data_IF_966465373795
#
_entry.id   IF_966465373795
#
_cell.length_a   1.000
_cell.length_b   1.000
_cell.length_c   1.000
_cell.angle_alpha   90.00
_cell.angle_beta   90.00
_cell.angle_gamma   90.00
#
_symmetry.space_group_name_H-M   'P 1'
#
loop_
_entity.id
_entity.type
_entity.pdbx_description
1 polymer ?
#
# COMPACT_ATOMS: atom_id res chain seq x y z
N UNK A 1 12.71 -24.39 26.01
CA UNK A 1 12.59 -23.40 25.51
C UNK A 1 14.46 -22.66 25.26
N UNK A 2 14.11 -22.32 23.69
CA UNK A 2 15.38 -21.91 22.82
C UNK A 2 14.73 -21.76 21.60
N UNK A 3 13.80 -20.93 21.21
CA UNK A 3 13.07 -20.96 19.63
C UNK A 3 13.03 -19.68 19.46
N UNK A 4 13.62 -18.67 20.29
CA UNK A 4 13.22 -17.43 19.18
C UNK A 4 14.82 -16.35 19.63
N UNK A 5 15.36 -16.89 18.60
CA UNK A 5 16.56 -15.72 18.09
C UNK A 5 17.19 -15.78 16.42
N UNK A 6 16.21 -16.12 15.55
CA UNK A 6 17.03 -15.55 14.15
C UNK A 6 15.93 -15.43 13.42
N UNK A 7 15.28 -13.99 13.85
CA UNK A 7 14.31 -13.28 12.87
C UNK A 7 14.88 -11.67 12.37
N UNK A 8 16.25 -11.41 12.85
CA UNK A 8 17.05 -10.00 12.25
C UNK A 8 17.94 -10.59 11.62
N UNK A 9 18.53 -10.86 10.64
CA UNK A 9 19.49 -10.75 9.77
C UNK A 9 18.52 -11.27 8.26
N UNK A 10 18.26 -9.96 7.29
CA UNK A 10 18.12 -10.87 6.41
C UNK A 10 16.73 -10.85 5.27
N UNK A 11 16.64 -9.46 5.03
CA UNK A 11 15.72 -9.50 3.26
C UNK A 11 15.26 -9.96 3.18
N UNK A 12 13.56 -10.07 3.48
CA UNK A 12 12.40 -10.16 2.78
C UNK A 12 12.03 -9.13 2.21
N UNK A 13 12.66 -8.36 0.95
CA UNK A 13 12.15 -7.21 0.68
C UNK A 13 11.00 -8.24 -0.15
N UNK A 14 9.66 -6.94 0.24
CA UNK A 14 8.62 -7.63 -0.35
C UNK A 14 8.21 -7.55 -1.88
N UNK A 15 7.93 -9.08 -2.73
CA UNK A 15 8.04 -9.62 -3.93
C UNK A 15 6.95 -8.20 -4.57
N UNK A 16 7.59 -7.61 -5.01
CA UNK A 16 6.61 -6.33 -5.78
C UNK A 16 6.25 -7.04 -7.10
N UNK A 17 4.69 -7.17 -7.10
CA UNK A 17 4.22 -7.59 -8.34
C UNK A 17 3.20 -7.01 -8.78
N UNK A 18 2.76 -7.31 -9.91
CA UNK A 18 1.48 -6.29 -10.46
C UNK A 18 0.25 -7.43 -10.38
N UNK A 19 -0.89 -6.83 -9.06
CA UNK A 19 -1.58 -7.57 -9.01
C UNK A 19 -2.49 -6.79 -9.17
N UNK A 20 -3.25 -7.96 -9.51
CA UNK A 20 -5.17 -7.93 -10.31
C UNK A 20 -6.19 -8.19 -8.64
N UNK A 21 -6.70 -6.94 -7.83
CA UNK A 21 -6.62 -6.76 -6.82
C UNK A 21 -8.43 -7.66 -6.71
N UNK A 22 -8.98 -7.54 -8.12
CA UNK A 22 -10.22 -8.17 -7.56
C UNK A 22 -10.08 -9.65 -7.64
N UNK A 23 -9.17 -10.31 -8.64
CA UNK A 23 -9.10 -11.78 -8.26
C UNK A 23 -8.20 -12.31 -7.21
N UNK A 24 -7.64 -11.06 -6.55
CA UNK A 24 -7.02 -11.47 -4.90
C UNK A 24 -8.34 -11.60 -4.04
N UNK A 25 -9.13 -10.59 -4.25
CA UNK A 25 -10.19 -10.44 -3.47
C UNK A 25 -11.34 -12.21 -3.61
N UNK A 26 -11.59 -12.50 -4.77
CA UNK A 26 -12.32 -13.41 -5.37
C UNK A 26 -11.97 -15.01 -4.52
N UNK A 27 -10.48 -15.11 -4.69
CA UNK A 27 -9.72 -16.16 -4.52
C UNK A 27 -9.56 -16.03 -3.20
N UNK A 28 -9.72 -15.43 -2.48
CA UNK A 28 -9.62 -15.68 -0.87
C UNK A 28 -11.18 -14.81 -0.25
N UNK A 29 -12.11 -14.87 -0.67
CA UNK A 29 -13.23 -14.97 -0.35
C UNK A 29 -13.73 -15.67 0.76
N UNK A 30 -13.98 -17.52 0.66
CA UNK A 30 -13.86 -18.55 1.25
C UNK A 30 -13.33 -18.44 2.37
N UNK A 31 -11.88 -17.98 2.45
CA UNK A 31 -10.81 -17.78 3.38
C UNK A 31 -11.35 -16.53 4.66
N UNK A 32 -11.51 -15.37 3.91
CA UNK A 32 -12.31 -14.52 4.25
C UNK A 32 -13.65 -14.57 5.64
N UNK A 33 -14.65 -15.35 4.65
CA UNK A 33 -15.60 -16.11 5.23
C UNK A 33 -15.21 -16.93 6.17
N UNK A 34 -14.53 -17.83 6.29
CA UNK A 34 -14.13 -18.71 7.24
C UNK A 34 -13.47 -18.04 8.90
N UNK A 35 -12.95 -16.79 8.31
CA UNK A 35 -12.76 -16.04 9.56
C UNK A 35 -13.42 -15.16 10.28
N UNK A 36 -14.70 -15.40 9.90
CA UNK A 36 -15.48 -14.83 10.52
C UNK A 36 -16.71 -15.51 11.22
N UNK A 37 -17.88 -15.33 11.74
CA UNK A 37 -19.05 -16.08 12.65
C UNK A 37 -20.16 -16.32 11.34
N UNK A 38 -20.53 -17.32 11.53
CA UNK A 38 -21.76 -17.98 10.71
C UNK A 38 -23.12 -16.64 9.75
N UNK A 39 -23.26 -16.03 11.66
CA UNK A 39 -24.43 -15.20 11.54
C UNK A 39 -23.62 -13.87 10.50
N UNK A 40 -22.59 -13.36 10.24
CA UNK A 40 -22.14 -12.59 9.33
C UNK A 40 -21.49 -12.52 7.81
N UNK A 41 -22.18 -12.29 7.11
CA UNK A 41 -22.68 -12.54 6.17
C UNK A 41 -21.49 -11.76 5.10
N UNK A 42 -20.13 -12.04 4.62
CA UNK A 42 -19.88 -11.60 3.45
C UNK A 42 -19.91 -11.55 2.07
N UNK A 43 -19.83 -9.84 1.82
CA UNK A 43 -21.16 -9.28 0.42
C UNK A 43 -19.48 -8.76 -0.38
N UNK A 44 -19.38 -9.04 -1.71
CA UNK A 44 -18.75 -8.02 -2.66
C UNK A 44 -19.09 -7.23 -3.73
N UNK A 45 -18.70 -6.22 -3.99
CA UNK A 45 -18.76 -5.72 -5.42
C UNK A 45 -17.67 -5.11 -5.86
N UNK A 46 -17.15 -5.68 -6.74
CA UNK A 46 -16.27 -5.37 -7.07
C UNK A 46 -16.41 -4.45 -8.70
N UNK A 47 -15.77 -3.35 -8.73
CA UNK A 47 -15.39 -2.51 -9.87
C UNK A 47 -15.16 -3.27 -11.39
N UNK A 48 -15.00 -3.65 -12.41
CA UNK A 48 -14.57 -3.73 -13.73
C UNK A 48 -14.97 -2.64 -14.48
N UNK A 49 -13.65 -2.39 -15.11
CA UNK A 49 -12.32 -3.06 -15.02
C UNK A 49 -11.41 -2.20 -13.83
N UNK A 50 -10.77 -2.94 -13.43
CA UNK A 50 -9.68 -2.73 -12.38
C UNK A 50 -8.83 -2.43 -13.06
N UNK A 51 -7.92 -1.06 -12.90
CA UNK A 51 -6.44 -1.71 -13.18
C UNK A 51 -5.55 -2.15 -12.05
N UNK A 52 -4.55 -2.94 -12.82
CA UNK A 52 -3.41 -3.46 -11.34
C UNK A 52 -2.86 -2.59 -10.74
N UNK A 53 -2.39 -3.01 -9.53
CA UNK A 53 -1.86 -2.37 -8.63
C UNK A 53 -0.33 -3.06 -8.27
N UNK A 54 0.88 -2.55 -7.96
CA UNK A 54 2.10 -2.76 -7.56
C UNK A 54 1.92 -3.22 -6.28
N UNK A 55 2.98 -4.30 -5.80
CA UNK A 55 2.51 -4.37 -4.12
C UNK A 55 2.97 -5.88 -3.91
N UNK A 56 2.83 -6.73 -3.05
CA UNK A 56 3.05 -7.42 -2.33
C UNK A 56 1.69 -8.28 -2.16
N UNK A 57 1.11 -9.14 -2.83
CA UNK A 57 -0.05 -10.52 -2.82
C UNK A 57 0.01 -10.28 -0.94
N UNK A 58 0.35 -10.98 -0.14
CA UNK A 58 0.71 -11.54 1.07
C UNK A 58 -0.08 -9.90 2.00
N UNK A 59 0.87 -9.13 1.69
CA UNK A 59 0.65 -7.78 2.66
C UNK A 59 -0.88 -7.41 2.50
N UNK A 60 -1.28 -7.01 0.59
CA UNK A 60 -2.72 -7.11 0.81
C UNK A 60 -3.64 -7.79 1.03
N UNK A 61 -3.48 -9.23 1.13
CA UNK A 61 -4.18 -10.17 1.47
C UNK A 61 -4.60 -10.20 3.40
N UNK A 62 -2.97 -9.48 3.93
CA UNK A 62 -3.65 -9.60 5.73
C UNK A 62 -4.07 -8.39 5.83
N UNK A 63 -4.19 -7.34 4.76
CA UNK A 63 -4.74 -6.11 5.36
C UNK A 63 -6.24 -6.11 4.84
N UNK A 64 -6.73 -7.00 4.07
CA UNK A 64 -8.12 -7.24 3.66
C UNK A 64 -8.47 -8.57 4.95
N UNK A 65 -7.98 -9.15 5.35
CA UNK A 65 -8.21 -10.25 6.62
C UNK A 65 -8.16 -9.28 7.79
N UNK A 66 -7.32 -8.47 8.40
CA UNK A 66 -7.78 -8.01 9.39
C UNK A 66 -8.85 -6.84 9.15
N UNK A 67 -9.15 -6.18 8.55
CA UNK A 67 -10.35 -5.10 7.98
C UNK A 67 -11.23 -5.82 8.19
N UNK A 68 -11.79 -7.34 7.49
CA UNK A 68 -12.45 -7.87 7.76
C UNK A 68 -13.07 -8.51 9.27
N UNK A 69 -11.59 -9.12 9.98
CA UNK A 69 -11.93 -9.61 11.36
C UNK A 69 -12.09 -8.40 12.05
N UNK A 70 -11.60 -7.37 12.58
CA UNK A 70 -12.48 -6.00 12.60
C UNK A 70 -13.60 -6.28 12.52
N UNK A 71 -14.10 -5.57 11.34
CA UNK A 71 -15.43 -5.37 11.06
C UNK A 71 -16.52 -6.85 11.70
N UNK A 72 -16.39 -7.35 11.92
CA UNK A 72 -16.87 -8.84 12.38
C UNK A 72 -17.15 -8.66 13.85
N UNK A 73 -15.17 -8.45 14.75
CA UNK A 73 -15.79 -8.08 15.98
C UNK A 73 -16.41 -6.90 16.43
N UNK A 74 -16.54 -5.82 15.30
CA UNK A 74 -17.81 -4.56 15.78
C UNK A 74 -18.87 -5.10 15.82
N UNK A 75 -19.42 -6.56 14.36
CA UNK A 75 -20.80 -6.59 14.86
C UNK A 75 -21.34 -7.44 16.08
N UNK A 76 -20.19 -8.04 16.56
CA UNK A 76 -19.93 -9.25 16.90
C UNK A 76 -21.08 -10.58 17.49
N UNK A 77 -21.83 -10.74 18.23
CA UNK A 77 -22.55 -12.09 18.47
C UNK A 77 -23.84 -11.85 17.17
N UNK A 78 -24.72 -10.50 16.57
CA UNK A 78 -25.80 -10.31 16.29
C UNK A 78 -25.46 -10.74 14.46
N UNK A 79 -26.53 -11.14 14.15
CA UNK A 79 -26.26 -10.89 12.61
C UNK A 79 -25.70 -9.75 11.70
N UNK A 80 -25.63 -9.86 10.87
CA UNK A 80 -24.26 -8.41 9.62
C UNK A 80 -24.16 -8.65 8.87
N UNK A 81 -23.16 -7.39 8.08
CA UNK A 81 -23.05 -7.90 6.86
C UNK A 81 -21.43 -6.85 6.95
N UNK A 82 -20.55 -8.04 6.27
CA UNK A 82 -19.60 -7.07 6.29
C UNK A 82 -19.55 -6.81 4.61
N UNK A 83 -19.33 -5.87 3.85
CA UNK A 83 -19.43 -5.67 2.56
C UNK A 83 -17.54 -5.38 2.01
N UNK A 84 -17.63 -5.81 0.87
CA UNK A 84 -15.89 -5.57 0.37
C UNK A 84 -16.24 -4.67 -1.39
N UNK A 85 -15.70 -3.73 -1.34
CA UNK A 85 -15.79 -3.04 -2.61
C UNK A 85 -14.30 -2.50 -3.44
N UNK A 86 -14.63 -2.40 -4.36
CA UNK A 86 -13.70 -1.97 -5.48
C UNK A 86 -14.09 -0.72 -6.24
N UNK A 87 -13.20 0.58 -6.22
CA UNK A 87 -13.21 1.38 -7.43
C UNK A 87 -12.41 2.11 -7.77
N UNK A 88 -12.22 2.40 -8.92
CA UNK A 88 -11.63 3.69 -9.51
C UNK A 88 -11.67 5.12 -8.91
N UNK A 89 -10.09 5.64 -8.62
CA UNK A 89 -10.66 7.23 -8.33
C UNK A 89 -9.38 7.76 -8.78
N UNK A 90 -9.38 8.93 -9.54
CA UNK A 90 -8.38 10.07 -9.69
C UNK A 90 -8.16 11.33 -8.67
N UNK A 91 -6.92 11.19 -7.90
CA UNK A 91 -6.67 12.06 -7.34
C UNK A 91 -5.40 12.94 -8.14
N UNK A 92 -6.25 14.71 -8.10
CA UNK A 92 -5.90 15.79 -8.69
C UNK A 92 -4.63 16.42 -8.15
N UNK A 93 -4.85 16.29 -6.55
CA UNK A 93 -3.98 17.56 -5.81
C UNK A 93 -3.18 16.76 -5.04
N UNK A 94 -2.02 17.53 -4.51
CA UNK A 94 -0.94 16.96 -3.72
C UNK A 94 -1.44 17.38 -2.16
N UNK A 95 -2.47 18.12 -2.00
CA UNK A 95 -3.00 18.26 -0.61
C UNK A 95 -3.77 17.32 -0.65
N UNK A 96 -4.44 16.35 -1.59
CA UNK A 96 -5.46 15.08 -0.80
C UNK A 96 -5.02 13.89 0.32
N UNK A 97 -5.04 14.03 1.19
CA UNK A 97 -4.87 12.91 2.20
C UNK A 97 -3.80 13.14 3.38
N UNK A 98 -3.82 14.72 3.77
CA UNK A 98 -2.71 15.30 4.51
C UNK A 98 -2.86 14.93 5.93
N UNK A 99 -4.90 14.56 5.86
CA UNK A 99 -5.54 14.27 7.70
C UNK A 99 -5.78 12.92 7.43
N UNK A 100 -5.10 11.92 6.56
CA UNK A 100 -5.15 10.88 7.06
C UNK A 100 -4.09 9.73 7.64
N UNK A 101 -4.52 9.19 8.06
CA UNK A 101 -3.79 8.20 9.55
C UNK A 101 -2.50 8.19 8.97
N UNK A 102 -2.04 7.74 7.78
CA UNK A 102 -0.67 7.56 6.75
C UNK A 102 0.24 8.57 7.31
N UNK A 103 -0.35 10.31 7.54
CA UNK A 103 0.47 11.15 7.44
C UNK A 103 1.23 11.74 6.55
N UNK A 104 0.98 10.81 5.07
CA UNK A 104 1.53 10.64 4.11
C UNK A 104 0.64 11.44 3.07
N UNK A 105 1.14 12.13 2.16
CA UNK A 105 0.44 12.73 1.01
C UNK A 105 0.21 12.16 -0.06
N UNK A 106 -0.95 11.92 -0.69
CA UNK A 106 -1.06 10.93 -1.90
C UNK A 106 -0.60 11.86 -3.03
N UNK A 107 -0.03 11.34 -3.98
CA UNK A 107 0.81 12.17 -5.03
C UNK A 107 -0.55 11.89 -6.37
N UNK A 108 -0.74 13.04 -7.10
CA UNK A 108 -1.58 12.84 -8.01
C UNK A 108 -1.47 11.74 -8.86
N UNK A 109 -2.61 11.15 -9.52
CA UNK A 109 -2.70 9.92 -10.12
C UNK A 109 -4.06 9.08 -10.09
N UNK A 110 -3.66 8.10 -10.43
CA UNK A 110 -5.08 7.22 -10.50
C UNK A 110 -4.95 6.25 -9.34
N UNK A 111 -5.98 5.70 -8.25
CA UNK A 111 -6.02 5.07 -6.83
C UNK A 111 -6.98 3.93 -7.64
N UNK A 112 -6.69 2.83 -7.02
CA UNK A 112 -7.69 1.73 -6.92
C UNK A 112 -7.74 1.62 -5.40
N UNK A 113 -9.16 1.89 -4.85
CA UNK A 113 -9.81 1.86 -3.60
C UNK A 113 -10.67 0.62 -3.50
N UNK A 114 -9.93 0.18 -2.20
CA UNK A 114 -10.63 -0.87 -2.09
C UNK A 114 -11.25 -0.42 -0.28
N UNK A 115 -13.02 -0.47 -0.28
CA UNK A 115 -13.66 -0.34 1.20
C UNK A 115 -13.78 -1.75 1.71
N UNK A 116 -13.81 -2.01 2.74
CA UNK A 116 -14.71 -2.67 4.02
C UNK A 116 -15.52 -1.61 4.84
N UNK A 117 -16.59 -1.93 4.55
CA UNK A 117 -17.83 -1.58 5.53
C UNK A 117 -18.01 -2.49 6.34
N UNK A 118 -18.73 -2.53 7.43
CA UNK A 118 -19.39 -3.29 8.44
C UNK A 118 -21.26 -2.08 8.94
N UNK A 119 -21.72 -2.46 9.58
CA UNK A 119 -22.60 -2.49 10.53
C UNK A 119 -22.84 -2.65 11.58
N UNK A 120 -21.63 -3.07 12.03
CA UNK A 120 -21.46 -2.72 13.51
C UNK A 120 -21.51 -1.91 14.38
N UNK A 121 -21.19 -1.86 15.56
CA UNK A 121 -21.19 -0.93 16.64
C UNK A 121 -20.86 0.64 16.59
N UNK A 122 -19.73 0.94 15.63
CA UNK A 122 -18.84 1.68 14.99
C UNK A 122 -17.93 2.10 16.16
N UNK A 123 -17.49 3.50 15.78
CA UNK A 123 -16.53 4.17 17.09
C UNK A 123 -16.65 5.72 17.45
N UNK A 124 -16.76 5.55 18.77
CA UNK A 124 -16.06 7.41 19.22
C UNK A 124 -15.31 8.10 18.39
N UNK A 125 -15.28 9.45 19.04
CA UNK A 125 -14.01 9.56 18.23
C UNK A 125 -12.82 9.76 19.20
N UNK A 126 -12.96 9.36 20.21
CA UNK A 126 -11.59 8.64 21.23
C UNK A 126 -10.86 7.32 20.93
N UNK A 127 -11.87 6.89 20.44
CA UNK A 127 -11.50 5.31 19.93
C UNK A 127 -10.26 5.72 18.98
N UNK A 128 -11.31 5.88 17.76
CA UNK A 128 -10.64 6.83 16.74
C UNK A 128 -9.63 7.36 16.35
N UNK A 129 -9.38 8.00 17.30
CA UNK A 129 -7.76 8.62 17.53
C UNK A 129 -7.09 7.61 17.57
N UNK A 130 -7.01 6.57 18.11
CA UNK A 130 -6.01 5.75 19.15
C UNK A 130 -6.48 4.05 18.15
N UNK A 131 -6.70 3.81 17.53
CA UNK A 131 -7.07 2.96 16.76
C UNK A 131 -5.97 2.33 16.28
N UNK A 132 -4.71 3.07 15.70
CA UNK A 132 -3.81 3.05 14.84
C UNK A 132 -2.34 2.73 16.02
N UNK A 133 -2.81 2.99 17.46
CA UNK A 133 -1.90 2.75 18.38
C UNK A 133 -1.42 1.20 18.64
N UNK A 134 0.05 0.80 18.80
CA UNK A 134 0.15 -0.38 18.78
C UNK A 134 -0.09 -1.08 20.22
N UNK A 135 -1.17 -2.04 20.18
CA UNK A 135 -1.80 -2.83 21.21
C UNK A 135 -3.01 -2.05 21.44
N UNK A 136 -3.20 -1.44 21.18
CA UNK A 136 -4.73 -0.58 21.37
C UNK A 136 -5.22 -1.66 20.98
N UNK A 137 -6.81 -1.82 21.92
CA UNK A 137 -7.58 -2.67 21.86
C UNK A 137 -8.75 -2.59 22.73
N UNK A 138 -10.61 -2.24 22.07
CA UNK A 138 -11.08 -2.23 23.07
C UNK A 138 -11.89 -3.62 23.25
N UNK A 139 -10.97 -4.52 23.00
CA UNK A 139 -11.37 -6.07 22.95
C UNK A 139 -10.67 -6.94 23.89
N UNK A 140 -10.99 -7.62 24.94
CA UNK A 140 -10.35 -8.83 25.84
C UNK A 140 -9.09 -9.47 24.80
N UNK A 141 -9.64 -9.93 23.74
CA UNK A 141 -8.95 -11.37 23.07
C UNK A 141 -7.68 -10.81 22.01
N UNK A 142 -8.19 -9.49 21.74
CA UNK A 142 -7.52 -9.09 20.55
C UNK A 142 -6.06 -8.33 21.27
N UNK A 143 -4.93 -8.73 20.70
CA UNK A 143 -3.64 -8.42 20.49
C UNK A 143 -3.33 -6.73 20.19
N UNK A 144 -4.18 -5.82 19.64
CA UNK A 144 -4.23 -4.55 19.14
C UNK A 144 -3.20 -4.34 18.04
N UNK A 145 -2.76 -5.15 17.26
CA UNK A 145 -1.59 -5.45 16.21
C UNK A 145 -2.17 -5.11 15.11
N UNK A 146 -3.60 -5.37 14.49
CA UNK A 146 -4.20 -6.00 13.02
C UNK A 146 -4.12 -4.39 12.39
N UNK A 147 -5.18 -3.26 12.88
CA UNK A 147 -4.41 -2.05 12.95
C UNK A 147 -3.77 -1.19 12.36
N UNK A 148 -2.71 -1.28 13.33
CA UNK A 148 -1.51 -0.37 13.29
C UNK A 148 -0.51 -1.57 12.03
N UNK A 149 -0.94 -2.90 11.74
CA UNK A 149 -0.08 -3.48 10.36
C UNK A 149 -0.74 -3.08 9.12
N UNK A 150 -2.05 -2.70 9.26
CA UNK A 150 -3.15 -2.43 8.58
C UNK A 150 -1.92 -1.05 7.73
N UNK A 151 -1.79 0.09 8.83
CA UNK A 151 -1.29 1.04 8.34
C UNK A 151 0.38 0.85 7.92
N UNK A 152 1.17 0.30 8.05
CA UNK A 152 2.36 -0.09 8.14
C UNK A 152 2.41 -0.69 6.49
N UNK A 153 1.56 -1.38 6.24
CA UNK A 153 1.70 -2.25 5.20
C UNK A 153 1.04 -1.20 4.13
N UNK A 154 0.30 -0.27 4.38
CA UNK A 154 -0.58 0.92 3.49
C UNK A 154 0.47 1.69 3.19
N UNK A 155 0.98 2.04 4.23
CA UNK A 155 2.49 3.01 4.00
C UNK A 155 3.41 2.84 2.69
N UNK A 156 3.82 0.88 3.11
CA UNK A 156 5.26 0.68 2.40
C UNK A 156 4.46 0.54 1.02
N UNK A 157 3.35 0.66 0.73
CA UNK A 157 2.68 0.28 -0.74
C UNK A 157 2.57 2.28 -1.27
N UNK A 158 2.76 2.63 -0.82
CA UNK A 158 2.73 4.52 -1.07
C UNK A 158 1.18 4.72 -0.78
N UNK A 159 0.16 4.68 -0.50
CA UNK A 159 -1.14 4.42 -0.26
C UNK A 159 -1.49 5.27 1.21
N UNK A 160 -3.00 5.27 0.89
CA UNK A 160 -3.16 6.07 2.03
C UNK A 160 -5.06 5.26 2.57
N UNK A 161 -5.46 5.83 3.94
CA UNK A 161 -6.21 5.35 4.56
C UNK A 161 -7.39 6.07 4.87
N UNK A 162 -9.00 6.24 4.68
CA UNK A 162 -9.85 6.77 4.97
C UNK A 162 -10.40 6.51 5.81
N UNK A 163 -11.14 6.55 7.03
CA UNK A 163 -12.13 6.02 8.42
C UNK A 163 -13.83 7.16 8.08
N UNK A 164 -14.47 6.26 8.18
CA UNK A 164 -15.73 6.71 8.46
C UNK A 164 -16.40 5.74 9.28
N UNK A 165 -16.72 6.29 10.43
CA UNK A 165 -17.20 5.59 11.51
C UNK A 165 -18.05 6.47 12.16
N UNK A 166 -19.48 5.68 12.92
CA UNK A 166 -20.16 6.16 13.84
C UNK A 166 -21.00 5.40 14.68
N UNK A 167 -21.00 5.83 15.69
CA UNK A 167 -21.32 5.17 16.69
C UNK A 167 -22.87 4.19 16.36
N UNK A 168 -22.82 2.75 16.68
CA UNK A 168 -24.28 2.40 16.56
C UNK A 168 -25.04 2.50 15.04
N UNK A 169 -23.91 2.67 14.09
CA UNK A 169 -24.41 2.65 12.46
C UNK A 169 -23.51 1.73 11.88
N UNK A 170 -21.80 1.80 12.45
CA UNK A 170 -20.89 1.04 11.48
C UNK A 170 -19.39 1.79 10.90
N UNK A 171 -19.11 0.94 10.44
CA UNK A 171 -17.22 1.46 10.33
C UNK A 171 -17.33 1.47 8.70
N UNK A 172 -16.24 2.02 8.10
CA UNK A 172 -16.14 1.93 6.59
C UNK A 172 -14.64 2.66 6.60
N UNK A 173 -13.49 1.62 5.94
CA UNK A 173 -12.25 2.06 6.08
C UNK A 173 -12.58 1.77 4.51
N UNK A 174 -11.72 2.86 3.73
CA UNK A 174 -11.21 3.09 2.26
C UNK A 174 -9.63 2.91 2.37
N UNK A 175 -9.20 2.07 1.60
CA UNK A 175 -8.01 1.86 1.64
C UNK A 175 -7.03 2.32 -0.18
N UNK A 176 -6.44 3.25 -0.44
CA UNK A 176 -6.33 4.12 -1.60
C UNK A 176 -4.60 3.09 -1.90
N UNK A 177 -4.75 2.70 -2.89
CA UNK A 177 -3.57 1.84 -3.41
C UNK A 177 -3.30 2.67 -4.98
N UNK A 178 -1.85 2.98 -5.07
CA UNK A 178 -1.89 3.74 -6.59
C UNK A 178 -2.30 2.43 -7.57
N UNK A 179 -2.59 3.12 -8.54
CA UNK A 179 -2.83 2.10 -9.58
C UNK A 179 -1.00 1.92 -10.35
N UNK A 180 -1.14 0.54 -10.91
CA UNK A 180 0.04 0.36 -11.88
C UNK A 180 -0.10 1.35 -13.06
N UNK A 181 0.94 2.19 -13.33
CA UNK A 181 0.99 2.55 -14.69
C UNK A 181 1.77 1.57 -15.52
N UNK A 182 0.77 1.10 -15.95
CA UNK A 182 0.45 0.12 -17.19
C UNK A 182 1.78 1.47 -18.24
N UNK A 183 2.82 0.82 -18.07
CA UNK A 183 3.90 0.92 -19.72
C UNK A 183 2.48 0.16 -20.48
N UNK A 184 1.84 0.50 -21.21
CA UNK A 184 1.27 0.00 -22.52
C UNK A 184 2.86 -0.66 -23.17
N UNK A 185 2.73 -1.76 -23.11
CA UNK A 185 3.85 -2.49 -23.96
C UNK A 185 3.40 -2.02 -25.25
N UNK A 186 3.51 -0.91 -25.89
CA UNK A 186 4.08 -0.47 -27.00
C UNK A 186 5.67 -1.67 -27.12
N UNK A 187 6.06 -2.38 -28.06
CA UNK A 187 7.15 -2.88 -28.16
C UNK A 187 7.88 -1.57 -28.65
N UNK A 188 8.05 -0.73 -27.54
CA UNK A 188 9.60 0.22 -27.72
C UNK A 188 10.48 -0.37 -28.17
N UNK A 189 10.88 -0.46 -29.54
CA UNK A 189 12.42 -1.32 -30.39
C UNK A 189 13.45 -0.27 -28.98
N UNK A 190 14.09 -1.25 -28.41
CA UNK A 190 15.21 -1.13 -27.07
C UNK A 190 16.26 -0.12 -27.95
N UNK A 191 16.13 0.95 -29.22
CA UNK A 191 16.60 1.75 -29.38
C UNK A 191 16.35 3.07 -28.57
N UNK A 192 16.85 3.90 -27.56
CA UNK A 192 16.44 4.81 -27.36
C UNK A 192 16.77 5.67 -28.84
N UNK A 193 15.92 6.49 -29.09
CA UNK A 193 16.06 7.74 -30.23
C UNK A 193 17.04 8.81 -29.42
N UNK A 194 18.00 8.42 -29.17
CA UNK A 194 19.66 9.35 -29.17
C UNK A 194 19.44 9.81 -30.35
N UNK A 195 19.20 11.56 -30.55
CA UNK A 195 19.55 12.33 -32.07
C UNK A 195 21.01 11.92 -31.85
N UNK A 196 21.66 11.64 -33.16
CA UNK A 196 23.33 10.92 -33.18
C UNK A 196 24.20 12.39 -33.17
N UNK A 197 23.93 13.14 -33.32
CA UNK A 197 24.69 14.50 -32.94
C UNK A 197 25.32 15.08 -31.65
N UNK A 198 24.99 14.61 -30.32
CA UNK A 198 25.96 14.85 -28.93
C UNK A 198 26.83 13.71 -28.71
N UNK A 199 27.98 13.93 -28.44
CA UNK A 199 29.22 14.01 -27.50
C UNK A 199 28.69 13.33 -26.04
N UNK A 200 28.23 12.55 -25.70
CA UNK A 200 27.77 12.18 -24.17
C UNK A 200 28.62 12.00 -23.19
N UNK A 201 28.83 13.37 -22.59
CA UNK A 201 29.50 14.05 -21.18
C UNK A 201 28.32 14.02 -20.48
N UNK A 202 28.57 13.29 -19.07
CA UNK A 202 27.52 13.21 -18.21
C UNK A 202 28.42 13.67 -16.75
N UNK A 203 28.29 14.88 -16.12
CA UNK A 203 28.95 15.30 -14.84
C UNK A 203 27.76 15.22 -13.86
N UNK A 204 28.86 14.36 -12.93
CA UNK A 204 28.17 13.92 -11.58
C UNK A 204 28.63 15.11 -10.89
N UNK A 205 27.80 15.72 -9.69
CA UNK A 205 28.13 16.78 -8.48
C UNK A 205 27.85 15.62 -7.58
N UNK A 206 28.41 15.40 -6.58
CA UNK A 206 28.08 14.82 -5.08
C UNK A 206 29.16 15.27 -3.65
N UNK A 207 29.08 15.15 -2.90
CA UNK A 207 29.62 15.63 -1.79
C UNK A 207 30.26 14.43 -1.36
N UNK A 208 30.16 13.27 -1.78
CA UNK A 208 30.40 12.06 -0.74
C UNK A 208 30.86 11.04 -2.69
N UNK A 209 32.55 10.84 -1.97
CA UNK A 209 33.38 9.94 -3.07
C UNK A 209 32.94 8.73 -3.20
N UNK A 210 32.22 7.85 -2.30
CA UNK A 210 31.62 6.79 -2.50
C UNK A 210 30.63 6.48 -3.41
N UNK A 211 29.39 7.61 -3.42
CA UNK A 211 28.62 7.34 -4.10
C UNK A 211 29.05 7.91 -5.72
N UNK A 212 29.77 8.99 -5.75
CA UNK A 212 29.89 9.50 -7.11
C UNK A 212 31.07 8.49 -7.67
N UNK A 213 31.95 8.08 -6.94
CA UNK A 213 32.36 6.70 -7.88
C UNK A 213 31.99 5.13 -8.13
N UNK A 214 30.64 4.99 -7.39
CA UNK A 214 29.94 4.13 -8.05
C UNK A 214 29.08 4.45 -8.95
N UNK A 215 27.95 5.66 -9.02
CA UNK A 215 27.35 5.78 -10.26
C UNK A 215 28.62 6.33 -11.65
N UNK A 216 29.55 6.87 -11.19
CA UNK A 216 30.56 7.06 -12.26
C UNK A 216 30.57 5.80 -12.58
N UNK A 217 31.07 4.72 -12.25
CA UNK A 217 31.13 2.74 -12.63
C UNK A 217 30.25 2.69 -13.51
N UNK A 218 28.79 3.37 -12.97
CA UNK A 218 27.37 2.30 -13.32
C UNK A 218 27.46 3.00 -14.79
N UNK A 219 27.46 4.33 -14.53
CA UNK A 219 27.16 4.94 -16.24
C UNK A 219 28.57 4.75 -17.29
N UNK A 220 29.62 4.52 -16.97
CA UNK A 220 30.85 4.12 -18.00
C UNK A 220 30.83 3.02 -18.37
N UNK A 221 30.01 1.89 -17.30
CA UNK A 221 29.73 0.63 -18.03
C UNK A 221 28.64 0.83 -19.37
N UNK A 222 27.42 1.45 -19.06
CA UNK A 222 26.54 2.04 -20.29
C UNK A 222 27.13 2.69 -21.06
N UNK A 223 28.62 3.20 -21.50
CA UNK A 223 29.15 3.85 -22.79
C UNK A 223 28.69 5.06 -22.72
N UNK A 224 29.17 5.67 -21.61
CA UNK A 224 28.83 7.58 -21.49
C UNK A 224 30.51 7.75 -21.05
N UNK A 225 30.66 8.95 -21.83
CA UNK A 225 31.69 9.72 -20.82
C UNK A 225 31.51 10.31 -19.86
N UNK A 226 32.31 10.15 -18.33
CA UNK A 226 31.84 10.78 -17.71
C UNK A 226 32.56 11.74 -16.77
N UNK A 227 32.81 12.77 -15.95
CA UNK A 227 33.08 13.61 -15.72
C UNK A 227 32.46 14.08 -14.36
N UNK A 228 33.15 13.58 -12.93
CA UNK A 228 33.44 13.89 -11.64
C UNK A 228 33.99 15.30 -11.03
N UNK A 229 32.46 16.13 -10.33
CA UNK A 229 33.60 17.08 -9.58
C UNK A 229 32.60 17.10 -7.72
N UNK A 230 33.06 17.44 -6.73
CA UNK A 230 33.17 17.67 -5.40
C UNK A 230 32.61 18.24 -5.19
N UNK A 231 31.94 19.68 -5.87
CA UNK A 231 31.24 20.87 -5.31
C UNK A 231 30.53 21.74 -6.95
N UNK A 232 29.90 22.49 -6.40
CA UNK A 232 29.46 23.03 -7.70
C UNK A 232 30.16 24.31 -8.38
N UNK A 233 31.13 24.75 -7.73
CA UNK A 233 32.13 25.76 -7.92
C UNK A 233 33.20 25.43 -8.71
N UNK A 234 33.56 24.18 -9.33
CA UNK A 234 34.15 23.63 -10.41
C UNK A 234 33.74 22.57 -11.09
N UNK A 235 32.27 23.01 -11.76
CA UNK A 235 31.92 22.45 -13.26
C UNK A 235 31.29 23.50 -13.61
#
# INVERSE_FOLDING_TARGET
MIGHLFAYTGQNQPEVTAIELNELIKNNLMLFQAAIPKSIELVSDLFVPLPRVNGDRGQIQQVLMNLIINAAEAIGQNRGKVTVETALTEIASLNWGQSMPTNEPLYPGQYVVVTVKDNGSGMDADTLSKIFDPFFTTKFTGRGLGLASVLGIIRSHKGGIEIQSTPGVGTQFKIFIPAAIEEAAEVVDEHPIIDEDYDKLILIIDDEEFVRSAAAGMLRVKGFDVVTVDNGEDG
#
